data_IF_464055183101
#
_entry.id   IF_464055183101
#
_cell.length_a   1.000
_cell.length_b   1.000
_cell.length_c   1.000
_cell.angle_alpha   90.00
_cell.angle_beta   90.00
_cell.angle_gamma   90.00
#
_symmetry.space_group_name_H-M   'P 1'
#
loop_
_entity.id
_entity.type
_entity.pdbx_description
1 polymer ?
#
# COMPACT_ATOMS: atom_id res chain seq x y z
N UNK A 1 -29.91 68.35 -12.91
CA UNK A 1 -28.76 67.82 -14.20
C UNK A 1 -29.13 66.32 -14.78
N UNK A 2 -29.85 65.88 -15.68
CA UNK A 2 -29.76 65.34 -16.39
C UNK A 2 -29.39 63.28 -15.72
N UNK A 3 -30.46 62.89 -16.19
CA UNK A 3 -31.62 61.61 -17.32
C UNK A 3 -29.86 60.24 -17.50
N UNK A 4 -30.98 59.24 -17.34
CA UNK A 4 -31.55 58.36 -18.02
C UNK A 4 -31.42 57.02 -17.47
N UNK A 5 -32.80 56.37 -16.76
CA UNK A 5 -33.60 55.40 -17.52
C UNK A 5 -33.49 54.43 -18.55
N UNK A 6 -33.66 53.51 -18.50
CA UNK A 6 -34.81 52.45 -19.29
C UNK A 6 -35.01 51.38 -18.04
N UNK A 7 -36.87 51.32 -18.09
CA UNK A 7 -37.53 50.16 -17.72
C UNK A 7 -38.01 49.72 -18.73
N UNK A 8 -38.37 48.14 -18.76
CA UNK A 8 -39.23 47.19 -19.22
C UNK A 8 -39.58 46.28 -18.46
N UNK A 9 -41.14 45.91 -17.81
CA UNK A 9 -41.65 45.36 -17.43
C UNK A 9 -42.34 44.31 -18.86
N UNK A 10 -42.37 43.57 -18.56
CA UNK A 10 -43.53 42.26 -19.38
C UNK A 10 -44.37 41.11 -18.62
N UNK A 11 -45.86 41.45 -18.66
CA UNK A 11 -46.56 40.65 -18.41
C UNK A 11 -47.79 40.14 -19.71
N UNK A 12 -48.92 39.05 -19.19
CA UNK A 12 -50.11 39.10 -19.73
C UNK A 12 -49.71 38.30 -21.57
N UNK A 13 -50.19 36.78 -20.95
CA UNK A 13 -51.88 36.72 -21.59
C UNK A 13 -51.97 35.15 -21.30
N UNK A 14 -53.19 34.91 -21.02
CA UNK A 14 -53.90 34.04 -20.24
C UNK A 14 -54.55 32.87 -21.24
N UNK A 15 -55.06 32.02 -20.35
CA UNK A 15 -56.42 31.18 -20.43
C UNK A 15 -56.82 30.04 -21.26
N UNK A 16 -57.21 28.96 -20.19
CA UNK A 16 -57.81 27.72 -20.40
C UNK A 16 -58.22 26.91 -21.68
N UNK A 17 -58.66 25.75 -21.28
CA UNK A 17 -59.15 25.38 -20.11
C UNK A 17 -59.60 23.56 -20.48
N UNK A 18 -60.02 22.88 -19.37
CA UNK A 18 -60.71 21.87 -19.42
C UNK A 18 -60.28 20.27 -19.47
N UNK A 19 -60.73 19.32 -18.84
CA UNK A 19 -61.19 18.80 -17.38
C UNK A 19 -61.66 17.60 -17.54
N UNK A 20 -60.96 16.37 -17.13
CA UNK A 20 -61.79 15.16 -15.83
C UNK A 20 -61.27 14.24 -15.76
N UNK A 21 -61.35 14.16 -14.14
CA UNK A 21 -60.81 13.19 -13.39
C UNK A 21 -62.15 12.18 -13.68
N UNK A 22 -62.11 10.59 -13.73
CA UNK A 22 -63.27 9.71 -13.17
C UNK A 22 -62.74 8.28 -12.64
N UNK A 23 -63.15 8.16 -11.78
CA UNK A 23 -61.79 6.83 -10.57
C UNK A 23 -62.65 5.54 -10.88
N UNK A 24 -62.30 4.39 -10.66
CA UNK A 24 -62.56 2.88 -10.28
C UNK A 24 -62.56 2.26 -11.32
N UNK A 25 -62.06 1.23 -11.57
CA UNK A 25 -61.90 -0.15 -10.15
C UNK A 25 -61.23 -1.48 -10.50
N UNK A 26 -60.55 -2.05 -9.35
CA UNK A 26 -60.41 -3.53 -8.93
C UNK A 26 -59.77 -4.25 -9.99
N UNK A 27 -58.82 -5.23 -9.54
CA UNK A 27 -59.03 -6.59 -8.88
C UNK A 27 -56.99 -7.03 -8.94
N UNK A 28 -56.75 -6.73 -8.09
CA UNK A 28 -56.62 -8.61 -7.80
C UNK A 28 -55.20 -9.10 -7.70
N UNK A 29 -54.61 -9.54 -6.72
CA UNK A 29 -53.57 -11.08 -7.31
C UNK A 29 -52.03 -10.06 -7.06
N UNK A 30 -50.82 -10.73 -7.02
CA UNK A 30 -50.74 -11.89 -6.06
C UNK A 30 -49.33 -11.46 -5.64
N UNK A 31 -48.68 -11.65 -4.58
CA UNK A 31 -47.22 -11.62 -3.85
C UNK A 31 -46.76 -13.00 -4.42
N UNK A 32 -45.36 -12.76 -5.10
CA UNK A 32 -44.33 -14.04 -5.07
C UNK A 32 -43.14 -14.01 -4.73
N UNK A 33 -42.87 -14.22 -3.92
CA UNK A 33 -41.55 -14.78 -3.22
C UNK A 33 -40.59 -15.17 -4.07
N UNK A 34 -39.75 -14.12 -4.56
CA UNK A 34 -38.56 -15.14 -5.73
C UNK A 34 -37.39 -15.10 -4.64
N UNK A 35 -37.89 -16.43 -4.29
CA UNK A 35 -36.68 -17.71 -3.40
C UNK A 35 -35.45 -17.86 -4.62
N UNK A 36 -34.19 -17.07 -4.05
CA UNK A 36 -33.08 -17.53 -4.90
C UNK A 36 -32.38 -18.81 -4.30
N UNK A 37 -32.46 -20.04 -4.43
CA UNK A 37 -31.53 -20.75 -4.50
C UNK A 37 -30.23 -20.75 -5.24
N UNK A 38 -28.98 -20.77 -4.83
CA UNK A 38 -27.66 -20.43 -5.00
C UNK A 38 -27.61 -22.15 -5.20
N UNK A 39 -27.16 -22.78 -6.39
CA UNK A 39 -27.27 -24.23 -6.54
C UNK A 39 -25.36 -24.31 -5.97
N UNK A 40 -25.55 -25.58 -4.85
CA UNK A 40 -24.10 -25.85 -4.46
C UNK A 40 -23.96 -26.84 -5.07
N UNK A 41 -22.60 -26.23 -5.94
CA UNK A 41 -21.90 -27.42 -6.73
C UNK A 41 -20.25 -27.01 -6.50
N UNK A 42 -19.96 -27.87 -5.72
CA UNK A 42 -18.48 -28.18 -5.04
C UNK A 42 -17.92 -29.18 -6.17
N UNK A 43 -16.66 -28.83 -6.88
CA UNK A 43 -15.41 -29.62 -7.12
C UNK A 43 -14.24 -28.53 -6.63
N UNK A 44 -13.65 -29.10 -5.76
CA UNK A 44 -12.89 -28.64 -4.86
C UNK A 44 -11.77 -29.07 -5.25
N UNK A 45 -10.92 -28.24 -6.50
CA UNK A 45 -9.24 -28.56 -6.46
C UNK A 45 -8.78 -27.66 -6.61
N UNK A 46 -8.69 -26.33 -5.40
CA UNK A 46 -7.50 -25.16 -6.03
C UNK A 46 -6.46 -25.96 -4.95
N UNK A 47 -5.44 -26.16 -5.98
CA UNK A 47 -3.83 -26.29 -5.13
C UNK A 47 -3.03 -24.17 -5.64
N UNK A 48 -3.70 -23.43 -5.04
CA UNK A 48 -2.55 -22.61 -4.58
C UNK A 48 -1.88 -23.03 -4.20
N UNK A 49 -0.26 -23.13 -4.22
CA UNK A 49 0.78 -23.77 -3.33
C UNK A 49 1.28 -22.44 -3.23
N UNK A 50 1.19 -21.48 -1.76
CA UNK A 50 2.48 -20.61 -1.51
C UNK A 50 3.82 -21.44 -1.18
N UNK A 51 4.52 -20.39 -1.53
CA UNK A 51 5.90 -21.35 -1.20
C UNK A 51 6.34 -20.33 -0.08
N UNK A 52 7.22 -20.77 1.11
CA UNK A 52 7.88 -20.17 2.22
C UNK A 52 9.44 -20.22 1.93
N UNK A 53 10.07 -19.37 2.33
CA UNK A 53 11.56 -19.26 2.22
C UNK A 53 12.15 -18.37 3.34
N UNK A 54 13.08 -19.39 4.18
CA UNK A 54 14.08 -18.11 5.10
C UNK A 54 14.99 -17.36 4.17
N UNK A 55 15.10 -16.26 4.44
CA UNK A 55 16.66 -15.88 2.89
C UNK A 55 17.88 -16.33 3.95
N UNK A 56 17.88 -16.93 5.47
CA UNK A 56 18.95 -16.79 5.73
C UNK A 56 19.84 -15.46 6.18
N UNK A 57 21.06 -15.65 7.00
CA UNK A 57 21.51 -14.37 7.33
C UNK A 57 22.95 -14.19 6.41
N UNK A 58 23.62 -12.91 6.74
CA UNK A 58 24.95 -12.50 5.64
C UNK A 58 26.26 -13.93 6.78
N UNK A 59 27.03 -14.53 5.97
CA UNK A 59 27.87 -15.05 5.90
C UNK A 59 28.78 -14.50 7.14
N UNK A 60 29.14 -15.33 8.06
CA UNK A 60 30.10 -15.21 8.93
C UNK A 60 29.87 -14.12 10.31
N UNK A 61 28.91 -13.25 10.06
CA UNK A 61 27.77 -12.76 11.49
C UNK A 61 27.24 -13.98 12.09
N UNK A 62 26.21 -12.99 12.99
CA UNK A 62 25.48 -13.46 13.81
C UNK A 62 24.09 -14.10 13.27
N UNK A 63 23.23 -14.83 13.53
CA UNK A 63 22.24 -15.17 12.56
C UNK A 63 21.23 -13.92 12.87
N UNK A 64 21.21 -13.10 12.28
CA UNK A 64 20.20 -11.65 12.44
C UNK A 64 19.58 -11.11 11.14
N UNK A 65 19.11 -11.19 10.19
CA UNK A 65 18.53 -10.89 9.18
C UNK A 65 16.93 -10.25 9.31
N UNK A 66 17.22 -9.22 8.92
CA UNK A 66 15.42 -8.10 8.60
C UNK A 66 15.02 -7.54 7.05
N UNK A 67 14.08 -8.45 6.19
CA UNK A 67 13.88 -7.69 5.63
C UNK A 67 12.89 -6.76 5.43
N UNK A 68 13.52 -5.06 4.76
CA UNK A 68 12.63 -4.46 4.70
C UNK A 68 11.76 -3.80 2.98
N UNK A 69 12.31 -4.11 2.22
CA UNK A 69 12.11 -3.99 0.85
C UNK A 69 11.53 -5.01 -0.38
N UNK A 70 11.10 -4.98 -1.35
CA UNK A 70 11.08 -6.03 -2.25
C UNK A 70 10.75 -5.38 -3.56
N UNK A 71 11.59 -5.98 -4.67
CA UNK A 71 10.92 -5.32 -6.08
C UNK A 71 9.92 -5.56 -6.57
N UNK A 72 9.14 -4.84 -7.49
CA UNK A 72 7.91 -4.59 -7.71
C UNK A 72 7.66 -6.07 -8.47
N UNK A 73 8.44 -7.61 -9.36
CA UNK A 73 8.48 -8.38 -9.45
C UNK A 73 8.75 -9.56 -8.63
N UNK A 74 9.16 -9.19 -7.53
CA UNK A 74 9.31 -10.45 -6.37
C UNK A 74 10.46 -11.02 -6.37
N UNK A 75 11.84 -10.55 -7.38
CA UNK A 75 12.84 -10.95 -7.43
C UNK A 75 14.28 -10.57 -6.77
N UNK A 76 13.89 -9.48 -5.89
CA UNK A 76 15.19 -9.04 -4.77
C UNK A 76 14.39 -8.39 -4.06
N UNK A 77 15.02 -8.75 -2.67
CA UNK A 77 14.85 -8.11 -1.06
C UNK A 77 16.29 -7.56 -0.53
N UNK A 78 15.58 -6.65 -0.16
CA UNK A 78 16.85 -5.76 0.54
C UNK A 78 16.44 -5.57 2.20
N UNK A 79 17.24 -5.18 2.70
CA UNK A 79 17.62 -5.32 4.34
C UNK A 79 18.33 -4.97 5.35
N UNK A 80 18.76 -5.35 6.39
CA UNK A 80 20.11 -5.69 6.94
C UNK A 80 20.35 -6.93 7.53
N UNK A 81 21.14 -7.35 8.06
CA UNK A 81 21.73 -8.32 8.96
C UNK A 81 23.05 -8.44 9.22
N UNK A 82 23.81 -9.05 9.98
CA UNK A 82 25.12 -9.20 10.74
C UNK A 82 25.75 -9.95 9.93
N UNK A 83 26.74 -9.27 9.37
CA UNK A 83 28.19 -9.69 8.78
C UNK A 83 29.61 -9.89 9.93
N UNK A 84 30.34 -10.40 9.53
CA UNK A 84 32.07 -10.17 9.98
C UNK A 84 32.30 -8.99 10.27
N UNK A 85 32.23 -8.09 9.63
CA UNK A 85 32.34 -6.57 9.88
C UNK A 85 31.32 -5.72 10.60
N UNK A 86 30.02 -6.40 10.82
CA UNK A 86 29.15 -5.81 11.75
C UNK A 86 27.85 -5.59 10.86
N UNK A 87 26.59 -5.27 11.66
CA UNK A 87 25.64 -5.19 10.81
C UNK A 87 25.74 -4.17 9.63
N UNK A 88 24.85 -5.09 8.40
CA UNK A 88 25.01 -3.89 7.42
C UNK A 88 24.06 -4.07 6.55
N UNK A 89 23.59 -3.20 5.59
CA UNK A 89 22.66 -3.28 4.66
C UNK A 89 22.82 -4.67 3.66
N UNK A 90 22.00 -5.32 2.70
CA UNK A 90 21.97 -6.83 1.99
C UNK A 90 21.38 -6.44 1.31
N UNK A 91 21.43 -7.12 -0.27
CA UNK A 91 20.53 -7.06 -1.23
C UNK A 91 20.47 -8.98 -1.48
N UNK A 92 19.80 -9.61 -1.60
CA UNK A 92 19.36 -10.36 -1.74
C UNK A 92 18.59 -10.73 -2.78
N UNK A 93 18.90 -12.00 -3.82
CA UNK A 93 18.01 -12.86 -4.49
C UNK A 93 18.11 -14.43 -4.94
N UNK A 94 17.60 -14.82 -5.41
CA UNK A 94 17.79 -16.34 -5.74
C UNK A 94 18.90 -17.21 -6.30
N UNK A 95 19.40 -16.21 -6.98
CA UNK A 95 20.90 -17.02 -7.88
C UNK A 95 22.15 -16.34 -6.98
N UNK A 96 22.12 -15.53 -6.41
CA UNK A 96 23.23 -15.16 -5.62
C UNK A 96 23.30 -15.42 -4.23
N UNK A 97 22.06 -15.57 -3.54
CA UNK A 97 21.50 -15.26 -2.09
C UNK A 97 22.09 -13.90 -1.09
N UNK A 98 22.13 -13.97 -0.09
CA UNK A 98 22.55 -12.53 0.55
C UNK A 98 23.72 -12.14 -0.03
N UNK A 99 24.19 -10.69 -0.66
CA UNK A 99 24.90 -9.89 -1.00
C UNK A 99 25.03 -9.08 0.00
N UNK A 100 25.88 -8.47 1.24
CA UNK A 100 26.29 -7.44 1.76
C UNK A 100 26.59 -5.99 0.92
N UNK A 101 26.26 -5.17 1.90
CA UNK A 101 26.61 -3.17 0.52
C UNK A 101 27.73 -3.20 1.02
N UNK A 102 28.11 -3.24 1.97
CA UNK A 102 29.32 -2.08 3.06
C UNK A 102 28.35 -1.14 3.96
N UNK A 103 28.78 0.30 4.34
CA UNK A 103 28.81 1.13 5.12
C UNK A 103 29.29 2.22 4.08
N UNK A 104 28.78 3.26 4.50
CA UNK A 104 29.27 4.42 4.36
C UNK A 104 29.99 4.47 5.39
N UNK A 105 31.37 5.82 4.77
CA UNK A 105 32.82 5.74 5.76
C UNK A 105 31.98 7.20 6.63
N UNK A 106 32.67 6.96 8.14
CA UNK A 106 32.76 8.33 8.93
C UNK A 106 31.25 7.99 10.08
N UNK A 107 31.54 6.75 10.59
CA UNK A 107 30.36 6.60 11.28
C UNK A 107 31.31 4.89 12.17
N UNK A 108 30.78 4.55 12.87
CA UNK A 108 30.42 2.57 12.88
C UNK A 108 30.25 1.90 11.91
N UNK A 109 30.70 0.51 11.57
CA UNK A 109 30.31 -0.29 10.56
C UNK A 109 28.62 -0.75 10.44
N UNK A 110 27.95 0.20 9.48
CA UNK A 110 26.62 0.02 9.87
C UNK A 110 25.74 0.72 8.96
N UNK A 111 25.22 -0.23 8.38
CA UNK A 111 24.26 0.60 7.25
C UNK A 111 22.58 -0.15 7.18
N UNK A 112 21.74 0.14 6.67
CA UNK A 112 20.46 -0.30 6.18
C UNK A 112 20.16 0.04 5.25
N UNK A 113 19.44 -0.89 4.36
CA UNK A 113 19.22 -0.61 3.34
C UNK A 113 16.99 -1.08 3.49
N UNK A 114 16.20 0.21 2.99
CA UNK A 114 15.16 0.35 3.18
C UNK A 114 13.99 0.37 2.03
N UNK A 115 14.36 0.54 1.22
CA UNK A 115 13.90 0.56 -0.37
C UNK A 115 14.47 -0.21 -1.10
N UNK A 116 13.95 -0.69 -2.45
CA UNK A 116 14.62 -0.79 -3.65
C UNK A 116 13.63 -0.70 -4.98
N UNK A 117 14.42 0.10 -6.03
CA UNK A 117 13.47 0.14 -7.51
C UNK A 117 12.74 -1.05 -7.85
N UNK A 118 11.52 -0.95 -8.50
CA UNK A 118 11.14 -1.96 -9.26
C UNK A 118 11.12 -3.27 -9.80
N UNK A 119 12.86 -2.53 -10.73
CA UNK A 119 13.77 -3.45 -11.32
C UNK A 119 14.69 -4.35 -10.29
N UNK A 120 14.96 -3.82 -9.06
CA UNK A 120 15.73 -4.26 -8.10
C UNK A 120 16.84 -3.64 -8.20
N UNK A 121 17.28 -2.88 -9.18
CA UNK A 121 18.70 -2.05 -9.60
C UNK A 121 19.31 -1.10 -9.04
N UNK A 122 18.43 -0.49 -8.21
CA UNK A 122 19.29 0.77 -7.06
C UNK A 122 18.15 0.43 -5.62
N UNK A 123 19.10 0.75 -4.54
CA UNK A 123 18.46 0.54 -3.31
C UNK A 123 18.86 1.62 -2.29
N UNK A 124 17.96 1.97 -1.65
CA UNK A 124 18.33 2.99 -0.70
C UNK A 124 17.88 2.84 0.66
N UNK A 125 18.39 3.62 1.65
CA UNK A 125 18.68 3.85 3.04
C UNK A 125 19.33 4.28 3.62
N UNK A 126 20.38 3.98 4.68
CA UNK A 126 20.90 4.79 5.38
C UNK A 126 22.02 3.85 6.18
N UNK A 127 23.33 5.08 6.35
CA UNK A 127 24.96 4.39 6.80
C UNK A 127 24.55 5.35 8.88
N UNK A 128 25.09 4.16 9.47
CA UNK A 128 25.95 5.47 10.73
C UNK A 128 26.90 6.80 10.45
N UNK A 129 26.97 7.53 11.17
CA UNK A 129 28.05 8.91 10.53
C UNK A 129 28.63 8.78 12.32
N UNK A 130 29.57 9.28 12.48
CA UNK A 130 30.40 10.02 13.71
C UNK A 130 29.54 11.18 14.02
N UNK A 131 28.94 12.05 13.40
CA UNK A 131 28.05 13.40 14.06
C UNK A 131 27.02 12.42 14.57
N UNK A 132 26.56 12.28 16.16
CA UNK A 132 25.94 11.63 16.77
C UNK A 132 24.53 12.26 16.78
N UNK A 133 24.46 13.31 15.70
CA UNK A 133 23.41 14.02 15.93
C UNK A 133 22.29 13.57 14.27
N UNK A 134 23.19 12.45 13.10
CA UNK A 134 22.88 12.64 11.92
C UNK A 134 23.00 11.06 11.48
N UNK A 135 22.11 10.37 10.79
CA UNK A 135 22.79 9.37 9.56
C UNK A 135 22.99 10.11 8.26
N UNK A 136 23.70 8.69 7.60
CA UNK A 136 24.13 9.16 6.05
C UNK A 136 22.68 8.49 5.14
N UNK A 137 21.99 9.53 4.35
CA UNK A 137 21.42 8.39 3.19
C UNK A 137 22.31 8.32 2.27
N UNK A 138 21.64 6.78 1.75
CA UNK A 138 22.53 6.55 0.73
C UNK A 138 21.55 6.25 -0.49
N UNK A 139 22.09 5.98 -1.85
CA UNK A 139 21.81 5.52 -3.04
C UNK A 139 22.77 4.35 -3.41
N UNK A 140 22.48 3.32 -3.62
CA UNK A 140 23.48 2.46 -4.18
C UNK A 140 23.15 2.16 -5.67
N UNK A 141 23.96 1.56 -6.56
CA UNK A 141 23.94 0.45 -7.41
C UNK A 141 25.10 -0.32 -7.41
N UNK A 142 25.23 -1.75 -8.58
CA UNK A 142 26.01 -2.38 -8.67
C UNK A 142 27.25 -2.03 -9.60
N UNK A 143 27.03 -0.45 -10.20
CA UNK A 143 28.33 -0.03 -11.06
C UNK A 143 28.70 0.81 -9.96
N UNK A 144 28.20 1.64 -8.92
CA UNK A 144 28.92 2.61 -7.76
C UNK A 144 28.97 2.32 -6.66
N UNK A 145 28.76 1.16 -6.34
CA UNK A 145 28.38 1.37 -4.76
C UNK A 145 27.70 1.95 -3.77
N UNK A 146 27.71 2.33 -2.60
CA UNK A 146 26.84 3.42 -1.71
C UNK A 146 27.70 5.08 -2.22
N UNK A 147 26.89 5.51 -2.59
CA UNK A 147 26.64 7.12 -2.50
C UNK A 147 25.99 7.97 -1.64
N UNK A 148 26.80 8.70 -0.92
CA UNK A 148 26.07 9.69 0.00
C UNK A 148 25.37 10.41 -1.00
N UNK A 149 23.61 10.54 -0.25
CA UNK A 149 23.04 11.75 -0.65
C UNK A 149 22.77 12.84 0.44
N UNK A 150 23.36 13.07 1.57
CA UNK A 150 23.70 13.61 2.43
C UNK A 150 23.12 13.05 3.98
N UNK A 151 23.31 14.48 5.04
CA UNK A 151 22.73 14.09 6.29
C UNK A 151 21.71 13.18 6.57
N UNK A 152 21.05 12.28 6.94
CA UNK A 152 19.55 12.01 6.67
C UNK A 152 19.51 10.53 7.14
N UNK A 153 18.16 10.51 6.05
CA UNK A 153 17.58 8.84 6.05
C UNK A 153 16.98 8.98 4.63
N UNK A 154 17.76 8.04 3.80
CA UNK A 154 16.30 7.60 2.31
C UNK A 154 15.34 6.63 2.98
N UNK A 155 14.20 6.83 2.93
CA UNK A 155 13.18 5.94 3.12
C UNK A 155 12.36 5.25 2.37
N UNK A 156 12.37 5.87 0.71
CA UNK A 156 12.07 5.08 0.16
C UNK A 156 12.58 5.61 -1.83
N UNK A 157 11.73 5.31 -2.22
CA UNK A 157 12.64 4.86 -4.09
C UNK A 157 11.13 4.35 -5.25
N UNK A 158 10.91 5.91 -5.84
CA UNK A 158 10.41 5.31 -7.42
C UNK A 158 10.93 4.08 -7.92
N UNK A 159 9.95 3.85 -8.51
CA UNK A 159 10.19 2.06 -9.74
C UNK A 159 11.03 1.99 -10.52
N UNK A 160 10.95 3.05 -11.26
CA UNK A 160 12.13 3.64 -11.92
C UNK A 160 13.73 3.94 -11.08
N UNK A 161 13.55 3.83 -10.32
CA UNK A 161 15.14 4.46 -9.17
C UNK A 161 15.18 6.06 -9.80
N UNK A 162 14.58 6.75 -9.70
CA UNK A 162 15.25 8.30 -10.48
C UNK A 162 14.35 9.34 -9.09
N UNK A 163 13.90 8.87 -8.76
CA UNK A 163 13.32 9.72 -7.20
C UNK A 163 13.33 8.97 -6.06
N UNK A 164 14.16 9.38 -4.86
CA UNK A 164 14.31 9.02 -3.05
C UNK A 164 14.02 10.28 -2.68
N UNK A 165 12.94 9.50 -1.81
CA UNK A 165 12.51 10.32 -0.91
C UNK A 165 12.81 9.92 0.64
N UNK A 166 12.62 11.07 1.69
CA UNK A 166 13.21 10.45 3.20
C UNK A 166 12.77 11.94 3.81
N UNK A 167 14.32 11.94 5.38
CA UNK A 167 14.31 13.00 6.32
C UNK A 167 15.59 13.57 6.15
N UNK A 168 15.89 14.85 5.41
CA UNK A 168 17.34 15.43 5.17
C UNK A 168 17.45 16.59 6.74
N UNK A 169 18.42 16.83 7.18
CA UNK A 169 18.88 17.83 7.95
C UNK A 169 18.86 19.28 7.94
N UNK A 170 18.42 19.95 7.39
CA UNK A 170 18.91 21.27 7.66
C UNK A 170 19.38 22.35 8.10
N UNK A 171 20.52 22.89 7.99
CA UNK A 171 21.66 23.03 8.90
C UNK A 171 20.82 24.69 9.35
N UNK A 172 20.32 25.63 8.32
CA UNK A 172 19.61 26.63 8.52
C UNK A 172 18.86 26.63 9.58
N UNK A 173 17.77 25.63 9.66
CA UNK A 173 16.70 25.69 10.71
C UNK A 173 17.22 25.02 11.87
N UNK A 174 18.22 24.31 11.72
CA UNK A 174 18.69 23.52 12.67
C UNK A 174 17.38 21.87 13.33
N UNK A 175 16.68 21.99 11.61
CA UNK A 175 15.74 20.68 11.93
C UNK A 175 15.84 19.40 11.22
N UNK A 176 15.05 18.56 10.96
CA UNK A 176 15.21 17.61 9.60
C UNK A 176 13.64 17.62 8.82
N UNK A 177 13.95 17.53 7.63
CA UNK A 177 12.99 18.20 6.62
C UNK A 177 12.36 17.36 5.72
N UNK A 178 11.06 16.90 5.22
CA UNK A 178 11.37 15.86 4.11
C UNK A 178 12.01 16.33 3.15
N UNK A 179 12.68 15.14 2.23
CA UNK A 179 13.07 15.67 1.09
C UNK A 179 12.47 14.79 -0.32
N UNK A 180 13.02 15.48 -1.24
CA UNK A 180 12.94 14.82 -2.49
C UNK A 180 14.11 14.86 -3.17
N UNK A 181 15.00 13.66 -3.46
CA UNK A 181 16.17 13.98 -4.37
C UNK A 181 15.78 13.11 -5.94
N UNK A 182 16.90 13.99 -6.90
CA UNK A 182 16.17 13.64 -8.09
C UNK A 182 18.01 13.48 -8.84
N UNK A 183 18.73 12.69 -9.62
CA UNK A 183 19.73 13.08 -10.63
C UNK A 183 20.25 14.73 -11.40
N UNK A 184 18.91 15.05 -11.55
CA UNK A 184 18.98 16.53 -11.77
C UNK A 184 19.20 17.03 -10.90
N UNK A 185 18.37 17.41 -9.59
CA UNK A 185 18.38 18.42 -8.69
C UNK A 185 19.25 18.51 -7.40
N UNK A 186 19.55 17.19 -7.27
CA UNK A 186 20.35 16.53 -5.73
C UNK A 186 18.90 16.78 -5.06
N UNK A 187 19.49 16.78 -3.42
CA UNK A 187 18.29 16.82 -2.55
C UNK A 187 17.89 18.05 -2.77
N UNK A 188 16.35 18.02 -2.63
CA UNK A 188 15.35 19.38 -2.53
C UNK A 188 14.63 19.06 -1.66
N UNK A 189 14.48 19.48 -0.03
CA UNK A 189 13.43 19.87 0.89
C UNK A 189 12.09 20.22 0.13
N UNK A 190 10.94 19.84 0.91
CA UNK A 190 10.15 19.86 0.85
C UNK A 190 9.18 20.71 1.57
N UNK A 191 10.14 21.19 2.89
CA UNK A 191 9.40 22.04 4.20
C UNK A 191 8.85 21.47 4.93
N UNK A 192 7.47 21.98 5.36
CA UNK A 192 6.68 21.80 6.60
C UNK A 192 5.09 22.16 6.34
N UNK A 193 4.58 22.15 6.73
CA UNK A 193 3.13 22.19 7.17
C UNK A 193 2.76 23.97 7.79
N UNK A 194 2.30 24.52 7.66
CA UNK A 194 2.54 25.92 8.76
C UNK A 194 2.18 25.49 10.48
N UNK A 195 3.38 25.96 10.69
CA UNK A 195 2.95 26.10 12.31
C UNK A 195 4.01 24.50 12.68
N UNK A 196 4.23 23.90 12.12
CA UNK A 196 5.26 22.44 11.79
C UNK A 196 6.57 22.93 11.69
N UNK A 197 7.65 22.00 12.80
CA UNK A 197 9.45 22.00 12.53
C UNK A 197 10.14 21.65 12.37
N UNK A 198 9.61 20.07 12.02
CA UNK A 198 10.08 18.74 11.30
C UNK A 198 9.12 18.52 10.05
N UNK A 199 9.96 17.46 9.46
CA UNK A 199 9.09 16.55 8.86
C UNK A 199 9.99 14.86 8.20
N UNK A 200 9.22 14.60 7.79
CA UNK A 200 9.77 13.31 6.64
C UNK A 200 8.66 12.99 5.53
N UNK A 201 9.38 12.39 4.51
CA UNK A 201 8.58 11.97 3.11
C UNK A 201 9.02 10.00 4.01
N UNK A 202 7.78 9.72 4.25
CA UNK A 202 7.87 8.02 4.07
C UNK A 202 7.74 7.21 3.07
N UNK A 203 6.80 7.48 1.78
CA UNK A 203 7.05 6.55 0.74
C UNK A 203 6.45 7.88 -0.44
N UNK A 204 6.86 7.19 -1.38
CA UNK A 204 6.60 8.01 -2.95
C UNK A 204 5.92 6.98 -3.91
N UNK A 205 5.00 7.43 -4.72
CA UNK A 205 4.63 6.89 -5.93
C UNK A 205 5.40 5.92 -6.72
N UNK A 206 5.14 4.82 -7.29
CA UNK A 206 5.86 4.29 -8.69
C UNK A 206 6.49 5.06 -9.34
N UNK A 207 5.63 6.28 -9.89
CA UNK A 207 5.98 7.35 -10.73
C UNK A 207 6.92 8.68 -10.15
N UNK A 208 6.87 8.83 -9.08
CA UNK A 208 8.19 9.43 -8.05
C UNK A 208 7.29 10.59 -8.14
N UNK A 209 5.64 10.57 -8.45
CA UNK A 209 4.78 12.06 -8.65
C UNK A 209 4.29 12.55 -7.12
N UNK A 210 3.63 11.35 -6.43
CA UNK A 210 3.04 11.68 -4.88
C UNK A 210 4.27 11.07 -3.94
N UNK A 211 4.38 12.12 -3.15
CA UNK A 211 5.14 12.09 -1.84
C UNK A 211 4.00 11.68 -0.57
N UNK A 212 4.06 10.52 0.39
CA UNK A 212 3.58 11.02 1.46
C UNK A 212 4.07 10.93 2.79
N UNK A 213 4.22 11.34 4.09
CA UNK A 213 4.71 11.16 4.95
C UNK A 213 4.09 11.98 5.91
N UNK A 214 5.06 12.97 7.08
CA UNK A 214 4.74 13.29 8.08
C UNK A 214 5.46 14.65 8.21
N UNK A 215 4.56 15.62 8.89
CA UNK A 215 5.31 17.20 9.20
C UNK A 215 5.20 17.01 10.49
N UNK A 216 5.87 17.89 11.42
CA UNK A 216 5.13 17.67 12.96
C UNK A 216 4.74 16.54 13.43
N UNK A 217 3.30 16.36 14.01
CA UNK A 217 2.64 15.16 14.34
C UNK A 217 1.36 14.96 13.37
N UNK A 218 1.20 15.79 12.07
CA UNK A 218 0.34 15.84 10.92
C UNK A 218 0.63 14.94 9.97
N UNK A 219 -0.11 14.09 8.98
CA UNK A 219 0.30 13.28 7.88
C UNK A 219 0.02 14.31 6.94
N UNK A 220 1.11 14.53 5.79
CA UNK A 220 0.96 14.76 4.20
C UNK A 220 0.86 14.09 3.60
N UNK A 221 0.20 14.51 2.17
CA UNK A 221 0.29 14.50 1.09
C UNK A 221 1.13 15.54 0.44
N UNK A 222 2.06 15.25 -0.46
CA UNK A 222 2.51 16.13 -1.73
C UNK A 222 2.35 16.02 -3.36
N UNK A 223 2.43 16.58 -3.85
CA UNK A 223 2.79 16.55 -5.34
C UNK A 223 3.52 17.76 -5.30
N UNK A 224 3.78 17.68 -7.00
CA UNK A 224 4.78 19.01 -7.56
C UNK A 224 3.32 20.39 -7.73
N UNK A 225 2.11 20.18 -7.67
CA UNK A 225 1.05 21.06 -8.15
C UNK A 225 0.52 21.48 -6.86
N UNK A 226 0.73 20.45 -6.02
CA UNK A 226 -0.35 21.21 -4.76
C UNK A 226 1.04 21.83 -3.63
N UNK A 227 2.21 20.96 -3.66
CA UNK A 227 2.61 21.08 -2.26
C UNK A 227 2.80 20.20 -1.36
N UNK A 228 2.74 20.57 -0.51
CA UNK A 228 2.20 19.98 0.96
C UNK A 228 1.28 20.06 1.42
N UNK A 229 0.16 19.00 1.40
CA UNK A 229 -1.00 19.13 1.64
C UNK A 229 -1.66 18.48 2.96
N UNK A 230 -1.50 18.58 3.89
CA UNK A 230 -2.36 18.08 5.21
C UNK A 230 -3.42 16.65 5.26
N UNK A 231 -3.49 15.73 5.88
CA UNK A 231 -4.31 14.94 5.38
C UNK A 231 -5.23 14.75 6.71
N UNK A 232 -4.55 15.10 7.99
CA UNK A 232 -5.37 15.26 8.92
C UNK A 232 -6.93 15.48 9.08
N UNK A 233 -7.26 16.83 8.37
CA UNK A 233 -8.59 17.15 8.45
C UNK A 233 -9.63 16.11 7.64
N UNK A 234 -8.72 15.09 7.31
CA UNK A 234 -9.62 13.76 6.44
C UNK A 234 -9.11 12.56 7.55
N UNK A 235 -8.43 12.58 8.08
CA UNK A 235 -8.17 11.25 8.86
C UNK A 235 -8.02 11.44 10.39
N UNK A 236 -8.81 12.75 10.73
CA UNK A 236 -9.29 12.95 12.26
C UNK A 236 -8.14 12.62 13.18
N UNK A 237 -8.06 13.59 13.97
CA UNK A 237 -6.86 14.11 14.67
C UNK A 237 -6.31 12.68 15.77
N UNK A 238 -5.31 12.40 15.97
CA UNK A 238 -4.76 11.76 16.68
C UNK A 238 -2.65 11.47 16.33
N UNK A 239 -2.35 11.48 17.57
CA UNK A 239 -0.98 11.70 17.87
C UNK A 239 0.13 10.98 17.37
N UNK A 240 0.52 10.22 16.10
CA UNK A 240 1.53 9.62 15.98
C UNK A 240 1.64 9.91 14.82
N UNK A 241 2.61 10.75 13.88
CA UNK A 241 2.98 10.75 12.41
C UNK A 241 3.42 9.31 12.09
N UNK A 242 4.55 9.02 12.61
CA UNK A 242 5.29 7.88 12.32
C UNK A 242 4.14 6.34 11.71
N UNK A 243 2.91 6.40 11.97
CA UNK A 243 1.84 5.40 11.95
C UNK A 243 1.46 5.61 11.04
N UNK A 244 1.33 6.74 10.48
CA UNK A 244 -0.13 6.98 9.69
C UNK A 244 0.22 6.87 8.23
N UNK A 245 1.41 7.26 7.51
CA UNK A 245 1.13 6.48 6.51
C UNK A 245 2.50 5.64 6.07
N UNK A 246 2.65 4.47 5.68
CA UNK A 246 4.08 3.57 5.81
C UNK A 246 4.00 2.93 4.66
N UNK A 247 2.58 2.85 3.67
CA UNK A 247 2.79 2.53 2.25
C UNK A 247 1.83 3.54 1.31
N UNK A 248 2.15 3.05 -0.59
CA UNK A 248 1.34 4.21 -1.07
C UNK A 248 1.46 2.60 -2.07
N UNK A 249 0.15 2.70 -2.92
CA UNK A 249 -0.08 2.70 -4.46
C UNK A 249 0.91 3.01 -5.19
N UNK A 250 0.90 2.65 -6.63
CA UNK A 250 1.75 2.63 -7.21
C UNK A 250 1.92 4.04 -8.42
N UNK A 251 0.05 4.35 -8.19
CA UNK A 251 -0.78 5.65 -8.97
C UNK A 251 -0.43 6.86 -7.77
N UNK A 252 -0.55 6.18 -6.08
CA UNK A 252 -0.43 7.38 -4.90
C UNK A 252 -1.86 7.86 -4.62
N UNK A 253 -2.93 6.76 -5.18
CA UNK A 253 -4.05 6.67 -4.57
C UNK A 253 -4.86 6.43 -3.59
N UNK A 254 -4.15 4.95 -3.10
CA UNK A 254 -4.44 4.45 -1.48
C UNK A 254 -3.12 4.67 -0.97
N UNK A 255 -3.21 5.10 0.55
CA UNK A 255 -2.38 4.88 1.76
C UNK A 255 -2.46 4.23 2.51
N UNK A 256 -1.58 3.64 2.96
CA UNK A 256 -1.56 2.79 4.36
C UNK A 256 -0.31 3.01 5.42
N UNK A 257 -1.22 2.67 6.98
CA UNK A 257 -0.86 3.17 7.69
C UNK A 257 -1.65 2.47 9.03
N UNK A 258 -1.20 3.12 10.21
CA UNK A 258 -1.94 3.03 11.47
C UNK A 258 -2.32 4.18 11.68
N UNK A 259 -3.91 4.21 12.12
CA UNK A 259 -4.51 5.04 12.86
C UNK A 259 -4.64 5.38 14.13
N UNK A 260 -4.66 6.04 15.52
CA UNK A 260 -5.32 5.74 16.77
C UNK A 260 -6.89 6.10 17.15
N UNK A 261 -7.41 4.91 16.86
CA UNK A 261 -9.04 4.54 16.76
C UNK A 261 -8.88 4.46 18.64
N UNK A 262 -9.57 5.67 19.54
CA UNK A 262 -9.10 5.52 20.90
C UNK A 262 -8.23 5.31 21.34
N UNK A 263 -7.09 5.94 21.14
CA UNK A 263 -5.67 5.75 21.61
C UNK A 263 -5.20 4.52 21.51
N UNK A 264 -5.38 3.63 20.49
CA UNK A 264 -5.26 2.24 19.98
C UNK A 264 -4.59 2.44 18.45
N UNK A 265 -3.47 2.03 17.96
CA UNK A 265 -3.17 2.10 16.63
C UNK A 265 -3.69 1.02 15.66
N UNK A 266 -4.88 1.12 15.14
CA UNK A 266 -5.18 0.08 14.15
C UNK A 266 -4.76 0.14 12.54
N UNK A 267 -4.87 -0.71 11.77
CA UNK A 267 -4.73 -0.56 10.56
C UNK A 267 -5.59 0.15 9.72
N UNK A 268 -5.15 0.67 8.63
CA UNK A 268 -6.00 1.52 8.06
C UNK A 268 -5.78 1.67 6.50
N UNK A 269 -6.35 1.95 5.21
CA UNK A 269 -6.41 2.01 4.00
C UNK A 269 -7.19 3.54 3.96
N UNK A 270 -6.56 4.75 3.32
CA UNK A 270 -7.35 5.76 2.69
C UNK A 270 -7.05 5.81 1.51
N UNK A 271 -7.92 6.71 0.89
CA UNK A 271 -8.26 6.68 -0.77
C UNK A 271 -9.31 8.18 -0.75
N UNK A 272 -8.66 8.90 -1.81
CA UNK A 272 -9.38 9.90 -1.83
C UNK A 272 -10.93 10.49 -2.09
N UNK A 273 -11.45 9.40 -2.33
CA UNK A 273 -12.65 9.13 -2.75
C UNK A 273 -13.70 8.70 -1.77
N UNK A 274 -12.96 7.80 -1.08
CA UNK A 274 -13.62 7.32 0.40
C UNK A 274 -12.94 7.82 1.63
N UNK A 275 -11.82 8.45 1.85
CA UNK A 275 -11.70 8.84 2.98
C UNK A 275 -10.51 7.91 3.57
N UNK A 276 -10.64 7.98 4.84
CA UNK A 276 -10.17 6.56 5.80
C UNK A 276 -11.00 5.39 5.89
N UNK A 277 -10.83 3.68 6.01
CA UNK A 277 -11.38 2.93 6.06
C UNK A 277 -10.18 2.37 7.17
N UNK A 278 -11.11 1.65 8.25
CA UNK A 278 -10.53 1.06 9.28
C UNK A 278 -10.03 -0.28 8.87
N UNK A 279 -9.01 -1.70 8.81
CA UNK A 279 -9.16 -2.50 8.34
C UNK A 279 -9.49 -3.32 9.71
N UNK A 280 -9.99 -4.54 9.37
CA UNK A 280 -10.51 -5.58 10.44
C UNK A 280 -9.16 -5.91 10.99
N UNK A 281 -8.93 -6.74 12.47
CA UNK A 281 -7.53 -7.38 12.81
C UNK A 281 -8.55 -8.79 12.71
N UNK A 282 -7.34 -9.36 13.09
CA UNK A 282 -7.29 -10.89 13.23
C UNK A 282 -8.45 -11.42 14.06
N UNK A 283 -9.16 -11.75 14.00
CA UNK A 283 -9.97 -12.56 14.71
C UNK A 283 -9.89 -13.38 16.29
N UNK A 284 -8.75 -13.37 15.99
CA UNK A 284 -8.40 -14.57 17.35
C UNK A 284 -7.30 -13.48 18.06
N UNK A 285 -8.02 -12.17 18.75
CA UNK A 285 -7.85 -11.63 19.79
C UNK A 285 -7.13 -10.51 19.33
N UNK A 286 -6.80 -9.99 17.96
CA UNK A 286 -5.50 -8.83 17.69
C UNK A 286 -6.82 -7.86 18.00
N UNK A 287 -5.41 -6.79 19.12
CA UNK A 287 -5.88 -5.55 19.95
C UNK A 287 -5.49 -4.61 19.23
N UNK A 288 -4.31 -4.67 18.42
CA UNK A 288 -4.03 -3.13 17.60
C UNK A 288 -3.03 -3.80 16.37
N UNK A 289 -2.83 -2.60 15.65
CA UNK A 289 -2.38 -3.28 14.38
C UNK A 289 -1.74 -2.10 13.29
N UNK A 290 -0.82 -2.42 12.46
CA UNK A 290 -0.39 -1.44 11.59
C UNK A 290 -0.37 -2.31 9.79
N UNK A 291 -0.66 -1.37 8.64
CA UNK A 291 -0.61 -1.88 7.85
C UNK A 291 0.54 -1.05 7.27
N UNK A 292 1.58 -1.88 6.52
CA UNK A 292 3.08 -1.06 5.97
C UNK A 292 3.28 -1.12 4.44
N UNK A 293 2.57 -2.30 3.98
CA UNK A 293 3.12 -1.60 2.53
C UNK A 293 1.75 -2.32 2.19
N UNK A 294 1.54 -2.14 0.54
CA UNK A 294 -0.15 -2.29 -0.25
C UNK A 294 0.39 -2.69 -2.09
N UNK A 295 -0.57 -3.45 -2.22
CA UNK A 295 0.31 -3.88 -3.81
C UNK A 295 0.12 -2.60 -4.98
N UNK A 296 0.38 -2.66 -5.85
CA UNK A 296 0.52 -1.39 -7.36
C UNK A 296 -1.20 -0.94 -7.26
N UNK A 297 -1.90 -1.51 -7.27
CA UNK A 297 -3.32 -1.47 -7.19
C UNK A 297 -4.20 -0.74 -5.95
N UNK A 298 -3.27 -1.36 -4.73
CA UNK A 298 -4.02 -0.99 -3.17
C UNK A 298 -4.98 -1.80 -3.19
N UNK A 299 -4.91 -3.13 -3.92
CA UNK A 299 -5.81 -4.28 -3.08
C UNK A 299 -5.63 -5.10 -2.16
N UNK A 300 -3.96 -5.51 -1.96
CA UNK A 300 -3.99 -6.30 -1.11
C UNK A 300 -2.64 -5.21 -0.34
N UNK A 301 -3.11 -5.57 0.87
CA UNK A 301 -2.06 -4.90 2.09
C UNK A 301 -1.92 -5.56 3.18
N UNK A 302 -0.63 -5.55 3.44
CA UNK A 302 0.28 -6.23 3.64
C UNK A 302 0.24 -5.53 5.55
N UNK A 303 0.74 -6.70 6.62
CA UNK A 303 0.86 -5.81 8.05
C UNK A 303 1.18 -6.57 9.34
N UNK A 304 1.01 -5.58 10.37
CA UNK A 304 0.81 -6.74 11.33
C UNK A 304 0.02 -6.43 12.48
N UNK A 305 -0.19 -7.43 13.11
CA UNK A 305 -1.42 -7.36 14.24
C UNK A 305 -0.69 -7.74 15.74
N UNK A 306 -1.13 -7.13 16.45
CA UNK A 306 -0.30 -7.26 18.72
C UNK A 306 -1.84 -8.30 18.76
N UNK A 307 -1.20 -9.65 19.06
CA UNK A 307 -2.21 -10.64 19.52
C UNK A 307 -1.35 -11.27 20.77
N UNK A 308 -2.16 -11.07 22.04
CA UNK A 308 -1.17 -11.39 23.48
C UNK A 308 0.03 -10.61 23.43
N UNK A 309 0.79 -11.13 23.63
CA UNK A 309 2.16 -10.49 23.72
C UNK A 309 3.28 -10.54 22.56
N UNK A 310 2.77 -11.36 21.59
CA UNK A 310 3.24 -11.62 20.32
C UNK A 310 2.59 -10.48 18.96
N UNK A 311 3.27 -10.71 17.69
CA UNK A 311 3.09 -9.79 16.65
C UNK A 311 3.07 -10.83 15.68
N UNK A 312 1.65 -10.72 14.54
CA UNK A 312 1.35 -11.75 13.58
C UNK A 312 1.28 -11.04 12.53
N UNK A 313 1.84 -11.48 11.33
CA UNK A 313 2.02 -10.98 9.99
C UNK A 313 0.43 -11.32 9.27
N UNK A 314 0.22 -10.24 9.06
CA UNK A 314 -1.81 -10.55 8.06
C UNK A 314 -1.40 -9.49 6.60
N UNK A 315 -2.25 -10.58 5.97
CA UNK A 315 -2.41 -9.83 4.40
C UNK A 315 -4.04 -9.73 4.62
N UNK A 316 -4.57 -8.59 3.66
CA UNK A 316 -5.60 -8.11 3.74
C UNK A 316 -5.96 -7.47 2.70
N UNK A 317 -7.59 -7.85 2.45
CA UNK A 317 -8.19 -8.04 0.67
C UNK A 317 -9.72 -7.59 1.46
N UNK A 318 -10.46 -6.75 0.02
CA UNK A 318 -11.87 -6.56 0.44
C UNK A 318 -12.64 -7.63 0.36
N UNK A 319 -11.92 -8.99 -0.33
CA UNK A 319 -13.25 -9.81 -0.41
C UNK A 319 -13.28 -10.56 0.74
N UNK A 320 -11.85 -10.99 1.93
CA UNK A 320 -11.42 -11.73 2.86
C UNK A 320 -11.27 -11.19 4.26
N UNK A 321 -10.92 -10.07 4.18
CA UNK A 321 -10.03 -8.99 4.89
C UNK A 321 -9.09 -9.59 5.89
N UNK A 322 -8.88 -9.05 6.89
CA UNK A 322 -7.51 -9.35 7.27
C UNK A 322 -7.93 -11.02 7.70
N UNK A 323 -6.12 -11.42 7.09
CA UNK A 323 -5.69 -13.23 7.09
C UNK A 323 -4.38 -13.16 7.82
N UNK A 324 -4.36 -13.90 9.00
CA UNK A 324 -3.18 -14.67 9.27
C UNK A 324 -2.61 -15.30 8.37
N UNK A 325 -1.06 -14.90 8.10
CA UNK A 325 0.07 -15.35 6.81
C UNK A 325 0.26 -16.82 7.48
N UNK A 326 0.38 -17.19 8.96
CA UNK A 326 0.57 -18.45 9.12
C UNK A 326 -0.26 -19.37 9.15
N UNK A 327 -1.69 -18.88 9.11
CA UNK A 327 -2.98 -19.65 9.15
C UNK A 327 -3.32 -20.44 7.48
N UNK A 328 -2.55 -19.30 6.93
CA UNK A 328 -2.45 -18.95 5.02
C UNK A 328 -1.29 -20.51 4.90
N UNK A 329 -0.23 -20.51 5.03
CA UNK A 329 0.72 -20.95 5.17
C UNK A 329 0.28 -22.65 5.67
N UNK A 330 0.43 -22.65 6.64
CA UNK A 330 -0.21 -23.88 7.62
C UNK A 330 -1.25 -24.62 6.73
N UNK A 331 -2.24 -24.20 6.17
CA UNK A 331 -3.47 -24.55 5.78
C UNK A 331 -3.05 -25.29 3.98
N UNK A 332 -2.20 -24.18 3.72
CA UNK A 332 -1.78 -24.78 2.49
C UNK A 332 -0.67 -26.20 2.66
N UNK A 333 -0.36 -26.04 3.89
CA UNK A 333 0.41 -27.50 3.66
C UNK A 333 2.04 -27.14 3.96
N UNK A 334 2.22 -26.23 4.07
CA UNK A 334 3.35 -25.49 3.82
C UNK A 334 4.62 -25.58 5.38
N UNK A 335 5.82 -25.78 5.59
CA UNK A 335 6.16 -26.37 6.50
C UNK A 335 6.97 -25.03 7.19
N UNK A 336 6.56 -24.64 7.84
CA UNK A 336 7.42 -23.51 9.10
C UNK A 336 7.65 -23.75 9.94
N UNK A 337 7.97 -24.73 10.82
CA UNK A 337 8.39 -25.22 12.06
C UNK A 337 9.60 -24.49 12.60
N UNK A 338 9.19 -24.02 13.62
CA UNK A 338 10.44 -23.38 14.55
C UNK A 338 10.28 -21.69 14.10
N UNK A 339 9.30 -21.30 13.34
CA UNK A 339 8.66 -20.15 12.36
C UNK A 339 7.77 -19.51 13.86
N UNK A 340 7.67 -18.30 13.89
CA UNK A 340 6.79 -17.32 14.31
C UNK A 340 7.05 -15.61 13.11
N UNK A 341 6.22 -15.90 12.42
CA UNK A 341 6.36 -14.45 11.58
C UNK A 341 5.80 -13.21 12.06
N UNK A 342 6.63 -12.38 12.80
CA UNK A 342 6.32 -11.43 13.12
C UNK A 342 5.45 -10.28 11.90
N UNK A 343 6.79 -9.60 11.23
CA UNK A 343 6.60 -8.21 10.43
C UNK A 343 6.07 -8.84 8.84
N UNK A 344 5.10 -8.76 7.90
CA UNK A 344 5.04 -8.02 6.85
C UNK A 344 5.44 -6.88 6.69
N UNK A 345 6.34 -6.73 6.07
CA UNK A 345 7.02 -5.37 5.77
C UNK A 345 6.54 -4.73 4.48
N UNK A 346 6.86 -5.50 3.63
CA UNK A 346 6.29 -4.94 2.03
C UNK A 346 5.93 -5.72 1.25
N UNK A 347 5.38 -5.53 -0.28
CA UNK A 347 4.46 -6.49 -1.24
C UNK A 347 5.08 -5.89 -2.20
N UNK A 348 5.17 -7.39 -3.12
CA UNK A 348 5.50 -6.35 -4.81
C UNK A 348 4.06 -6.14 -5.44
N UNK A 349 4.29 -5.54 -6.39
CA UNK A 349 3.43 -4.68 -7.36
C UNK A 349 2.05 -5.61 -7.80
N UNK A 350 1.97 -7.13 -8.11
CA UNK A 350 1.39 -7.85 -8.47
C UNK A 350 0.51 -8.39 -7.13
N UNK A 351 1.16 -7.89 -6.00
CA UNK A 351 0.16 -8.54 -4.51
C UNK A 351 0.47 -10.22 -4.39
N UNK A 352 1.22 -10.77 -4.55
CA UNK A 352 1.75 -11.97 -4.62
C UNK A 352 3.09 -12.68 -3.76
N UNK A 353 4.49 -11.66 -3.78
CA UNK A 353 5.75 -11.49 -3.07
C UNK A 353 5.35 -10.76 -1.93
N UNK A 354 5.44 -11.28 -0.63
CA UNK A 354 5.66 -10.66 0.58
C UNK A 354 6.51 -10.57 1.25
N UNK A 355 7.37 -9.99 1.98
CA UNK A 355 8.64 -10.18 2.87
C UNK A 355 8.41 -9.44 4.03
N UNK A 356 9.37 -10.10 5.01
CA UNK A 356 9.66 -9.55 6.26
C UNK A 356 10.37 -10.18 7.05
N UNK A 357 9.93 -10.13 8.94
CA UNK A 357 11.37 -10.74 9.42
C UNK A 357 9.82 -11.41 10.70
N UNK A 358 10.58 -12.50 11.35
CA UNK A 358 9.95 -13.55 12.24
C UNK A 358 11.27 -14.18 13.21
N UNK A 359 10.83 -14.54 14.32
CA UNK A 359 11.43 -15.54 14.87
C UNK A 359 11.79 -16.95 14.63
N UNK A 360 12.65 -17.31 14.19
CA UNK A 360 13.35 -18.81 13.78
C UNK A 360 13.79 -19.41 14.59
N UNK A 361 13.85 -20.15 15.34
CA UNK A 361 14.30 -20.98 16.34
C UNK A 361 15.46 -19.99 17.48
N UNK A 362 14.60 -19.19 17.89
CA UNK A 362 15.14 -17.90 18.85
C UNK A 362 15.89 -16.88 18.09
N UNK A 363 15.98 -16.87 17.01
CA UNK A 363 16.57 -15.70 16.36
C UNK A 363 15.64 -14.62 15.72
N UNK A 364 15.97 -13.60 15.03
CA UNK A 364 14.85 -12.77 14.00
C UNK A 364 15.76 -12.98 12.82
N UNK A 365 14.93 -13.68 11.70
CA UNK A 365 15.90 -14.15 10.79
C UNK A 365 14.56 -13.15 9.64
N UNK A 366 14.80 -12.82 8.34
CA UNK A 366 13.88 -12.74 6.92
C UNK A 366 13.44 -13.43 6.57
N UNK A 367 12.59 -13.35 6.06
CA UNK A 367 11.43 -14.42 5.42
C UNK A 367 10.47 -13.59 4.09
N UNK A 368 10.05 -15.07 3.18
CA UNK A 368 9.99 -14.52 1.85
C UNK A 368 8.57 -15.23 1.63
N UNK A 369 7.65 -14.87 1.28
CA UNK A 369 6.66 -15.72 1.17
C UNK A 369 6.11 -15.18 -0.13
N UNK A 370 5.26 -16.48 -1.42
CA UNK A 370 5.18 -15.73 -2.61
C UNK A 370 3.74 -17.34 -2.71
N UNK A 371 2.85 -15.91 -2.46
CA UNK A 371 1.40 -16.90 -2.65
C UNK A 371 1.04 -16.93 -4.27
N UNK A 372 -0.05 -17.74 -4.97
CA UNK A 372 -0.48 -18.30 -6.24
C UNK A 372 -1.43 -17.55 -6.55
N UNK A 373 -1.80 -17.24 -7.30
CA UNK A 373 -3.83 -16.71 -7.41
C UNK A 373 -3.99 -17.91 -7.22
N UNK A 374 -5.31 -17.83 -7.06
CA UNK A 374 -6.26 -19.07 -7.05
C UNK A 374 -6.55 -19.11 -8.62
N UNK A 375 -6.71 -20.14 -9.03
CA UNK A 375 -6.62 -20.57 -10.28
C UNK A 375 -8.15 -19.98 -10.77
N UNK A 376 -8.98 -19.11 -11.06
CA UNK A 376 -10.37 -19.29 -11.24
C UNK A 376 -10.47 -19.85 -12.24
N UNK A 377 -11.15 -20.28 -11.54
CA UNK A 377 -11.80 -21.55 -12.96
C UNK A 377 -12.37 -21.19 -13.66
N UNK A 378 -11.85 -20.89 -14.67
CA UNK A 378 -12.46 -20.44 -16.10
C UNK A 378 -13.81 -20.25 -15.95
N UNK A 379 -14.24 -19.27 -15.96
CA UNK A 379 -15.83 -18.93 -16.19
C UNK A 379 -16.31 -19.30 -17.18
N UNK A 380 -16.06 -20.43 -18.02
CA UNK A 380 -16.35 -20.74 -18.99
C UNK A 380 -17.85 -19.71 -19.52
N UNK A 381 -17.55 -18.67 -20.59
CA UNK A 381 -18.65 -18.00 -20.98
C UNK A 381 -19.70 -18.57 -21.87
N UNK A 382 -20.70 -19.33 -20.81
CA UNK A 382 -21.68 -20.19 -21.50
C UNK A 382 -23.11 -18.91 -21.33
N UNK A 383 -23.20 -18.14 -22.43
CA UNK A 383 -24.16 -17.75 -22.73
C UNK A 383 -24.23 -16.35 -24.27
N UNK A 384 -23.50 -17.00 -25.09
CA UNK A 384 -23.82 -16.19 -26.88
C UNK A 384 -24.69 -17.25 -27.48
N UNK A 385 -25.73 -18.16 -26.72
CA UNK A 385 -26.98 -18.57 -27.90
C UNK A 385 -28.22 -18.78 -27.30
N UNK A 386 -28.94 -17.44 -27.39
CA UNK A 386 -30.39 -17.44 -27.70
C UNK A 386 -30.55 -16.12 -28.37
N UNK A 387 -29.91 -15.93 -29.49
CA UNK A 387 -31.03 -14.88 -30.47
C UNK A 387 -30.59 -15.10 -32.00
N UNK A 388 -30.88 -16.34 -32.14
CA UNK A 388 -31.35 -16.93 -33.77
C UNK A 388 -31.89 -18.43 -33.46
N UNK A 389 -33.28 -18.55 -33.23
CA UNK A 389 -34.10 -19.59 -32.93
C UNK A 389 -35.46 -18.66 -33.38
N UNK A 390 -35.62 -17.92 -34.12
CA UNK A 390 -37.19 -17.50 -34.65
C UNK A 390 -36.66 -16.61 -35.91
N UNK A 391 -36.38 -17.36 -36.90
CA UNK A 391 -36.29 -16.83 -38.51
C UNK A 391 -37.79 -17.63 -39.07
N UNK A 392 -38.64 -16.84 -39.32
CA UNK A 392 -39.11 -16.89 -40.73
C UNK A 392 -40.48 -17.78 -40.84
N UNK A 393 -41.62 -17.62 -40.42
CA UNK A 393 -42.67 -17.44 -41.93
C UNK A 393 -44.16 -16.77 -41.69
N UNK A 394 -44.22 -16.01 -42.70
CA UNK A 394 -45.15 -15.05 -43.24
C UNK A 394 -46.42 -15.18 -43.57
N UNK A 395 -47.20 -14.78 -43.70
CA UNK A 395 -48.48 -14.35 -44.45
C UNK A 395 -49.67 -14.64 -43.65
N UNK A 396 -51.26 -13.81 -43.59
CA UNK A 396 -51.77 -13.11 -43.94
C UNK A 396 -52.23 -11.93 -43.45
N UNK A 397 -52.51 -11.14 -44.38
CA UNK A 397 -53.57 -10.10 -44.28
C UNK A 397 -55.03 -10.67 -44.33
N UNK A 398 -56.27 -10.30 -43.48
CA UNK A 398 -57.26 -10.37 -43.90
C UNK A 398 -58.27 -9.28 -43.29
N UNK A 399 -59.08 -8.66 -44.58
CA UNK A 399 -59.79 -7.52 -44.00
C UNK A 399 -61.25 -8.19 -43.35
N UNK A 400 -61.46 -7.50 -42.72
CA UNK A 400 -62.74 -7.28 -42.04
C UNK A 400 -63.17 -6.48 -42.21
N UNK A 401 -64.72 -6.04 -42.83
CA UNK A 401 -65.81 -4.64 -42.88
C UNK A 401 -66.28 -4.42 -42.05
#
# INVERSE_FOLDING_TARGET
MKKYIRTSITLSKTVNSRRRNKFHSTHTGLFFFALFLASQATWAVSYSVATFLGLGDLPGGGVESYAYGVSADGSVVVGYSNSTSGPEAFHWNLAGGMLGLGDLPGGNFFSRALSVSGNGSVVVGWSESDDISTAKAFRWTSDAGMTELGNGWGFDISADGSVVVGGIYNANTNTMEAFRWTSGSGVVGLGTLPGDSFGYAHTVSADGSVVVGSSGNNAFRWTSGTGMVGLDNQLGGGTNPLQVARGISADGSVIVGAHPFNGVPLPYRWTLSGGTEQLDLLKNGGWSGIANAASADGSIIVGNNSIGPGIRAFVWDEIYGTQDLEDILTAEGVDITGWQLGNATDISDNGRVIVGSGFHNGNTEAWMITLQPIPIPAALPLFATVLSALGIMGFKRKKIT
#
